data_IF_229972686951
#
_entry.id   IF_229972686951
#
_cell.length_a   1.000
_cell.length_b   1.000
_cell.length_c   1.000
_cell.angle_alpha   90.00
_cell.angle_beta   90.00
_cell.angle_gamma   90.00
#
_symmetry.space_group_name_H-M   'P 1'
#
loop_
_entity.id
_entity.type
_entity.pdbx_description
1 polymer ?
#
# COMPACT_ATOMS: atom_id res chain seq x y z
N UNK A 1 -8.76 22.44 8.21
CA UNK A 1 -8.46 21.20 7.89
C UNK A 1 -7.51 20.45 8.86
N UNK A 2 -8.42 19.59 9.10
CA UNK A 2 -7.93 18.96 10.31
C UNK A 2 -7.57 17.65 9.12
N UNK A 3 -6.22 17.11 10.16
CA UNK A 3 -6.28 15.31 8.96
C UNK A 3 -5.95 14.90 9.99
N UNK A 4 -6.66 13.18 9.60
CA UNK A 4 -6.18 12.18 10.17
C UNK A 4 -5.46 10.79 9.61
N UNK A 5 -5.06 10.21 10.22
CA UNK A 5 -3.76 8.96 9.32
C UNK A 5 -5.14 7.83 9.30
N UNK A 6 -5.13 7.23 7.54
CA UNK A 6 -6.23 5.93 7.42
C UNK A 6 -5.06 5.00 8.32
N UNK A 7 -5.43 4.35 8.84
CA UNK A 7 -5.11 3.17 9.53
C UNK A 7 -4.32 1.89 8.95
N UNK A 8 -5.16 1.86 7.80
CA UNK A 8 -5.08 1.01 6.46
C UNK A 8 -3.76 1.14 5.67
N UNK A 9 -3.50 2.32 4.87
CA UNK A 9 -2.62 2.72 3.96
C UNK A 9 -1.42 3.58 4.36
N UNK A 10 -2.00 3.77 5.45
CA UNK A 10 -1.09 5.29 6.71
C UNK A 10 -0.97 6.57 5.70
N UNK A 11 -2.05 7.18 4.92
CA UNK A 11 -1.80 8.01 4.17
C UNK A 11 -3.21 9.40 5.08
N UNK A 12 -2.61 10.58 4.85
CA UNK A 12 -3.15 11.89 5.10
C UNK A 12 -4.77 11.40 4.28
N UNK A 13 -5.58 12.07 5.16
CA UNK A 13 -7.13 11.79 4.91
C UNK A 13 -7.64 13.15 5.75
N UNK A 14 -8.20 14.39 4.62
CA UNK A 14 -9.23 15.25 5.01
C UNK A 14 -10.45 14.84 5.89
N UNK A 15 -10.30 15.29 7.30
CA UNK A 15 -11.18 14.80 7.98
C UNK A 15 -12.50 15.94 7.62
N UNK A 16 -12.56 16.59 7.06
CA UNK A 16 -13.89 18.04 6.27
C UNK A 16 -14.54 17.03 5.79
N UNK A 17 -13.47 16.15 4.80
CA UNK A 17 -14.44 15.66 3.30
C UNK A 17 -13.52 14.45 3.30
N UNK A 18 -13.60 13.29 4.30
CA UNK A 18 -12.93 12.20 3.60
C UNK A 18 -13.60 11.45 2.67
N UNK A 19 -12.70 11.44 1.54
CA UNK A 19 -13.03 10.41 -0.08
C UNK A 19 -13.34 8.81 0.33
N UNK A 20 -13.31 8.27 1.54
CA UNK A 20 -13.20 7.06 1.75
C UNK A 20 -14.54 7.14 2.64
N UNK A 21 -14.75 8.19 3.15
CA UNK A 21 -15.92 7.85 4.41
C UNK A 21 -15.85 7.50 5.86
N UNK A 22 -15.79 7.49 6.84
CA UNK A 22 -15.67 7.63 8.30
C UNK A 22 -15.87 5.78 9.08
N UNK A 23 -15.87 5.79 9.84
CA UNK A 23 -16.47 4.62 10.42
C UNK A 23 -16.13 4.75 12.22
N UNK A 24 -16.56 4.39 13.18
CA UNK A 24 -17.05 4.65 14.50
C UNK A 24 -16.42 3.19 14.85
N UNK A 25 -15.81 3.02 16.02
CA UNK A 25 -14.35 1.50 16.31
C UNK A 25 -14.23 1.92 17.89
N UNK A 26 -14.66 1.37 19.03
CA UNK A 26 -14.56 1.84 20.16
C UNK A 26 -14.60 2.75 20.92
N UNK A 27 -15.64 3.57 20.29
CA UNK A 27 -16.24 5.14 20.18
C UNK A 27 -14.79 6.09 19.77
N UNK A 28 -14.18 5.61 19.19
CA UNK A 28 -13.50 6.73 17.81
C UNK A 28 -13.41 6.53 16.50
N UNK A 29 -13.59 7.31 16.00
CA UNK A 29 -14.18 8.02 14.61
C UNK A 29 -12.47 7.89 13.62
N UNK A 30 -13.01 6.98 12.93
CA UNK A 30 -11.48 6.53 11.79
C UNK A 30 -12.26 7.49 10.43
N UNK A 31 -11.33 7.69 9.51
CA UNK A 31 -11.52 8.09 8.41
C UNK A 31 -10.46 7.79 7.34
N UNK A 32 -11.10 7.48 6.48
CA UNK A 32 -10.32 6.96 5.43
C UNK A 32 -10.26 7.14 3.84
N UNK A 33 -8.87 7.19 3.62
CA UNK A 33 -8.65 7.43 2.02
C UNK A 33 -10.08 7.06 0.84
N UNK A 34 -9.94 5.73 0.99
CA UNK A 34 -11.14 4.99 -0.13
C UNK A 34 -12.54 4.18 0.68
N UNK A 35 -13.39 3.79 -0.02
CA UNK A 35 -14.37 3.23 0.42
C UNK A 35 -13.67 1.46 0.64
N UNK A 36 -12.16 1.29 -0.28
CA UNK A 36 -11.65 -0.16 0.14
C UNK A 36 -11.14 -0.27 1.38
N UNK A 37 -11.00 1.09 1.95
CA UNK A 37 -9.96 1.02 3.32
C UNK A 37 -10.49 0.98 4.30
N UNK A 38 -12.19 2.03 4.12
CA UNK A 38 -13.06 1.40 5.10
C UNK A 38 -13.91 0.44 5.17
N UNK A 39 -14.00 -0.43 4.23
CA UNK A 39 -14.60 -1.48 4.02
C UNK A 39 -13.84 -3.01 4.48
N UNK A 40 -12.38 -2.40 4.16
CA UNK A 40 -11.18 -3.59 4.92
C UNK A 40 -10.89 -3.81 6.05
N UNK A 41 -10.76 -2.03 7.20
CA UNK A 41 -11.39 -1.28 8.43
C UNK A 41 -12.47 -2.21 8.72
N UNK A 42 -13.70 -2.26 8.20
CA UNK A 42 -14.76 -2.34 8.91
C UNK A 42 -14.75 -4.08 9.19
N UNK A 43 -14.11 -4.99 8.38
CA UNK A 43 -14.35 -6.18 8.30
C UNK A 43 -12.84 -6.71 9.69
N UNK A 44 -11.91 -6.24 9.85
CA UNK A 44 -10.69 -6.71 10.66
C UNK A 44 -10.02 -5.25 11.35
N UNK A 45 -10.97 -4.57 12.18
CA UNK A 45 -10.46 -3.44 12.63
C UNK A 45 -9.19 -3.75 13.18
N UNK A 46 -9.63 -5.00 14.18
CA UNK A 46 -8.18 -5.01 15.39
C UNK A 46 -6.92 -4.94 14.74
N UNK A 47 -6.64 -5.73 13.35
CA UNK A 47 -5.73 -6.25 12.51
C UNK A 47 -4.84 -4.78 12.65
N UNK A 48 -5.70 -3.76 11.97
CA UNK A 48 -5.45 -2.21 12.12
C UNK A 48 -4.58 -1.30 12.58
N UNK A 49 -5.17 -1.48 14.10
CA UNK A 49 -5.23 -0.83 15.17
C UNK A 49 -4.11 -1.31 16.18
N UNK A 50 -3.54 -2.70 15.15
CA UNK A 50 -2.44 -3.23 16.57
C UNK A 50 -1.05 -3.18 16.06
N UNK A 51 -1.01 -2.21 14.94
CA UNK A 51 0.32 -1.38 14.51
C UNK A 51 0.52 -0.04 14.59
N UNK A 52 -0.57 0.42 16.13
CA UNK A 52 0.30 1.64 16.95
C UNK A 52 1.89 1.21 17.67
N UNK A 53 2.51 2.15 17.27
CA UNK A 53 4.20 1.47 17.80
C UNK A 53 4.95 0.64 17.63
N UNK A 54 5.16 0.63 15.84
CA UNK A 54 6.04 0.03 15.32
C UNK A 54 7.07 0.58 14.42
N UNK A 55 7.78 1.47 14.91
CA UNK A 55 8.96 2.24 14.28
C UNK A 55 9.76 1.61 13.87
N UNK A 56 9.62 1.36 11.90
CA UNK A 56 10.21 1.04 11.11
C UNK A 56 11.70 2.34 11.53
N UNK A 57 12.07 2.65 12.26
CA UNK A 57 13.86 3.33 12.67
C UNK A 57 14.24 2.46 12.62
N UNK A 58 14.44 2.15 11.34
CA UNK A 58 16.60 2.07 10.69
C UNK A 58 16.46 1.86 9.25
N UNK A 59 16.29 2.23 8.45
CA UNK A 59 17.27 2.60 7.47
C UNK A 59 18.42 4.52 7.72
N UNK A 60 19.61 4.45 8.52
CA UNK A 60 20.34 4.95 9.16
C UNK A 60 20.72 4.38 7.05
N UNK A 61 21.32 5.28 6.27
CA UNK A 61 21.75 5.21 5.43
C UNK A 61 23.23 5.61 5.98
N UNK A 62 24.13 4.62 5.87
CA UNK A 62 25.44 4.39 6.53
C UNK A 62 26.20 5.06 5.37
N UNK A 63 26.10 6.38 5.55
CA UNK A 63 27.17 6.79 4.41
C UNK A 63 28.61 6.30 4.52
N UNK A 64 28.88 5.09 3.82
CA UNK A 64 29.94 4.93 2.93
C UNK A 64 30.09 5.33 2.13
N UNK A 65 30.92 6.54 2.16
CA UNK A 65 31.78 6.56 1.26
C UNK A 65 32.86 5.63 1.15
N UNK A 66 32.38 5.03 -0.07
CA UNK A 66 33.38 4.11 -0.99
C UNK A 66 33.93 4.87 -2.36
N UNK A 67 34.82 6.17 -2.03
CA UNK A 67 35.94 6.70 -2.75
C UNK A 67 36.17 5.11 -3.37
N UNK A 68 35.77 4.52 -4.54
CA UNK A 68 36.95 3.92 -5.64
C UNK A 68 36.82 4.15 -6.97
N UNK A 69 38.44 5.14 -6.47
CA UNK A 69 39.14 5.21 -7.55
C UNK A 69 39.13 3.93 -8.79
N UNK A 70 38.30 3.99 -9.63
CA UNK A 70 38.21 3.00 -10.93
C UNK A 70 39.94 3.64 -11.85
N UNK A 71 40.48 2.96 -11.36
CA UNK A 71 41.63 2.96 -12.67
C UNK A 71 40.83 2.48 -13.88
N UNK A 72 42.14 3.09 -15.28
CA UNK A 72 41.66 2.64 -16.51
C UNK A 72 41.69 1.11 -16.71
N UNK A 73 41.03 0.49 -16.04
CA UNK A 73 41.22 -1.81 -16.84
C UNK A 73 39.67 -1.64 -16.76
N UNK A 74 38.93 -1.30 -17.54
CA UNK A 74 37.44 -2.09 -17.29
C UNK A 74 37.48 -2.85 -18.12
N UNK A 75 37.44 -4.50 -17.54
CA UNK A 75 37.63 -5.39 -17.91
C UNK A 75 36.09 -6.25 -18.46
N UNK A 76 35.96 -6.14 -19.64
CA UNK A 76 34.71 -7.00 -20.38
C UNK A 76 34.00 -7.91 -20.05
N UNK A 77 33.30 -8.00 -19.13
CA UNK A 77 32.42 -9.60 -18.84
C UNK A 77 31.72 -9.23 -20.13
N UNK A 78 31.30 -9.77 -20.87
CA UNK A 78 30.55 -10.07 -22.16
C UNK A 78 29.53 -11.02 -21.82
N UNK A 79 27.95 -10.02 -21.78
CA UNK A 79 26.51 -10.86 -21.75
C UNK A 79 26.40 -12.03 -22.43
N UNK A 80 26.60 -13.15 -21.72
CA UNK A 80 25.80 -14.18 -22.01
C UNK A 80 24.37 -14.55 -21.93
N UNK A 81 23.33 -13.82 -22.89
CA UNK A 81 22.38 -14.17 -22.66
C UNK A 81 21.96 -15.57 -22.98
N UNK A 82 20.72 -16.52 -21.71
CA UNK A 82 19.90 -17.18 -22.18
C UNK A 82 18.57 -16.71 -23.02
N UNK A 83 17.74 -17.10 -23.47
CA UNK A 83 17.08 -16.93 -23.96
C UNK A 83 15.95 -18.20 -23.53
N UNK A 84 15.24 -17.98 -22.75
CA UNK A 84 13.94 -19.01 -22.28
C UNK A 84 12.68 -17.54 -22.04
N UNK A 85 11.65 -17.50 -22.52
CA UNK A 85 10.48 -18.47 -22.93
C UNK A 85 9.72 -18.28 -21.33
N UNK A 86 8.59 -17.65 -21.88
CA UNK A 86 6.98 -17.85 -21.71
C UNK A 86 6.83 -17.77 -19.82
N UNK A 87 6.02 -16.88 -19.42
CA UNK A 87 5.05 -16.98 -18.54
C UNK A 87 3.92 -16.29 -18.63
N UNK A 88 3.03 -17.25 -19.61
CA UNK A 88 1.13 -17.06 -19.11
C UNK A 88 0.56 -15.86 -18.42
N UNK A 89 -0.22 -15.46 -19.59
CA UNK A 89 -1.56 -15.66 -19.68
C UNK A 89 -2.75 -14.92 -17.74
N UNK A 90 -3.67 -14.77 -17.44
CA UNK A 90 -4.44 -13.83 -18.03
C UNK A 90 -5.78 -13.44 -17.06
N UNK A 91 -6.05 -12.39 -17.50
CA UNK A 91 -7.30 -11.45 -16.62
C UNK A 91 -8.21 -11.86 -15.76
N UNK A 92 -8.69 -10.78 -15.32
CA UNK A 92 -9.47 -10.69 -14.13
C UNK A 92 -10.36 -10.02 -14.45
N UNK A 93 -11.86 -10.19 -14.98
CA UNK A 93 -12.79 -9.65 -15.15
C UNK A 93 -13.70 -9.23 -14.13
N UNK A 94 -14.48 -7.93 -14.44
CA UNK A 94 -15.16 -7.18 -13.16
C UNK A 94 -16.45 -7.95 -12.79
N UNK A 95 -16.51 -8.33 -11.68
CA UNK A 95 -17.47 -8.75 -11.07
C UNK A 95 -19.01 -8.19 -11.41
N UNK A 96 -19.97 -9.22 -12.12
CA UNK A 96 -21.33 -9.92 -12.02
C UNK A 96 -22.11 -8.94 -10.68
N UNK A 97 -22.10 -7.67 -10.57
CA UNK A 97 -23.85 -7.63 -10.00
C UNK A 97 -24.58 -7.91 -10.82
N UNK A 98 -25.33 -8.94 -10.53
CA UNK A 98 -26.24 -9.42 -11.31
C UNK A 98 -27.34 -8.84 -9.92
N UNK A 99 -28.16 -7.92 -10.14
CA UNK A 99 -29.92 -8.77 -10.20
C UNK A 99 -30.34 -8.89 -8.83
N UNK A 100 -30.52 -8.02 -8.19
CA UNK A 100 -31.88 -8.47 -7.27
C UNK A 100 -32.86 -7.41 -6.96
N UNK A 101 -34.12 -7.32 -8.06
CA UNK A 101 -35.74 -7.66 -8.30
C UNK A 101 -36.27 -7.37 -6.46
N UNK A 102 -36.91 -6.30 -6.84
CA UNK A 102 -38.63 -6.98 -6.65
C UNK A 102 -38.79 -6.32 -4.77
N UNK A 103 -38.80 -4.95 -4.77
CA UNK A 103 -39.97 -4.37 -3.42
C UNK A 103 -40.06 -2.69 -3.90
N UNK A 104 -41.05 -1.93 -3.88
CA UNK A 104 -43.15 -2.57 -3.79
C UNK A 104 -43.39 -1.06 -4.71
#
# INVERSE_FOLDING_TARGET
>A
MATAIDPICKMDVDTDNPPGGQSEYNGETYYFCAPGCKVAFDKEPEKYLTEDSGGHDDHGDHGHDHGHDHGPGGHSHGHHMPEREEAAAPASKPGFFARLFGKK
#
